data_IF_113301555401
#
_entry.id   IF_113301555401
#
_cell.length_a   1.000
_cell.length_b   1.000
_cell.length_c   1.000
_cell.angle_alpha   90.00
_cell.angle_beta   90.00
_cell.angle_gamma   90.00
#
_symmetry.space_group_name_H-M   'P 1'
#
loop_
_entity.id
_entity.type
_entity.pdbx_description
1 polymer ?
#
# COMPACT_ATOMS: atom_id res chain seq x y z
N UNK A 1 -58.22 -22.97 22.73
CA UNK A 1 -56.88 -23.44 22.31
C UNK A 1 -55.96 -21.68 22.15
N UNK A 2 -55.21 -21.73 23.11
CA UNK A 2 -54.07 -20.85 22.78
C UNK A 2 -52.68 -21.78 22.35
N UNK A 3 -52.53 -21.26 21.57
CA UNK A 3 -50.72 -21.07 21.10
C UNK A 3 -49.89 -20.03 21.76
N UNK A 4 -49.17 -20.69 22.69
CA UNK A 4 -48.25 -19.62 22.92
C UNK A 4 -47.10 -19.80 21.37
N UNK A 5 -46.76 -18.84 20.91
CA UNK A 5 -45.44 -18.66 20.55
C UNK A 5 -44.24 -17.60 21.20
N UNK A 6 -43.30 -18.61 21.96
CA UNK A 6 -41.80 -17.95 22.40
C UNK A 6 -41.01 -17.70 21.45
N UNK A 7 -40.96 -16.25 21.04
CA UNK A 7 -40.05 -15.39 20.14
C UNK A 7 -39.02 -15.60 21.06
N UNK A 8 -37.60 -16.54 21.14
CA UNK A 8 -36.29 -16.04 21.73
C UNK A 8 -36.19 -15.17 20.21
N UNK A 9 -35.89 -14.02 20.47
CA UNK A 9 -34.56 -13.52 20.01
C UNK A 9 -33.45 -13.56 19.86
N UNK A 10 -32.92 -14.11 19.66
CA UNK A 10 -31.01 -14.13 19.26
C UNK A 10 -30.09 -12.85 18.89
N UNK A 11 -30.34 -12.22 20.24
CA UNK A 11 -29.70 -11.19 19.65
C UNK A 11 -28.19 -11.43 19.40
N UNK A 12 -27.86 -11.04 18.18
CA UNK A 12 -26.67 -11.44 17.29
C UNK A 12 -25.53 -9.76 18.07
N UNK A 13 -24.91 -10.52 18.82
CA UNK A 13 -24.21 -9.02 19.09
C UNK A 13 -22.90 -8.99 18.06
N UNK A 14 -23.47 -8.41 17.56
CA UNK A 14 -22.10 -7.62 16.40
C UNK A 14 -20.93 -7.05 17.21
N UNK A 15 -19.85 -7.32 17.42
CA UNK A 15 -19.18 -7.11 18.31
C UNK A 15 -18.55 -6.20 17.42
N UNK A 16 -18.31 -4.87 17.88
CA UNK A 16 -18.16 -3.50 17.40
C UNK A 16 -16.91 -3.58 17.33
N UNK A 17 -16.18 -3.90 16.12
CA UNK A 17 -14.93 -4.01 15.84
C UNK A 17 -13.83 -2.99 16.37
N UNK A 18 -13.25 -3.00 17.27
CA UNK A 18 -12.32 -2.28 18.32
C UNK A 18 -11.38 -1.68 17.48
N UNK A 19 -11.41 -0.20 16.83
CA UNK A 19 -10.72 0.52 16.12
C UNK A 19 -10.01 1.34 17.29
N UNK A 20 -8.52 0.91 17.61
CA UNK A 20 -7.40 1.95 18.46
C UNK A 20 -7.05 2.81 17.62
N UNK A 21 -7.16 4.43 18.08
CA UNK A 21 -6.51 5.26 17.67
C UNK A 21 -5.12 5.35 17.27
N UNK A 22 -4.16 6.32 16.66
CA UNK A 22 -3.27 6.40 15.91
C UNK A 22 -2.28 6.31 17.14
N UNK A 23 -1.11 5.43 17.42
CA UNK A 23 -0.28 5.16 18.17
C UNK A 23 1.30 4.96 17.69
N UNK A 24 2.34 5.50 18.06
CA UNK A 24 3.60 5.60 18.12
C UNK A 24 4.27 4.52 18.62
N UNK A 25 5.12 3.65 17.81
CA UNK A 25 6.13 2.75 18.61
C UNK A 25 7.23 2.81 17.89
N UNK A 26 8.17 2.59 18.89
CA UNK A 26 9.43 2.42 18.30
C UNK A 26 10.24 0.90 17.67
N UNK A 27 10.77 0.70 16.23
CA UNK A 27 10.73 -0.34 15.78
C UNK A 27 11.85 -0.35 14.56
N UNK A 28 12.79 -0.89 14.38
CA UNK A 28 14.03 -1.11 13.57
C UNK A 28 14.57 0.24 13.77
N UNK A 29 14.65 1.19 15.05
CA UNK A 29 15.29 2.31 15.54
C UNK A 29 14.89 3.75 14.50
N UNK A 30 13.61 3.69 13.99
CA UNK A 30 12.87 4.77 13.63
C UNK A 30 11.31 4.72 14.73
N UNK A 31 10.83 5.68 14.49
CA UNK A 31 9.47 5.62 15.39
C UNK A 31 8.36 5.71 14.16
N UNK A 32 7.36 4.33 14.12
CA UNK A 32 6.28 4.06 13.30
C UNK A 32 4.82 4.57 13.97
N UNK A 33 4.14 5.08 12.89
CA UNK A 33 2.88 5.42 13.28
C UNK A 33 1.60 4.83 12.83
N UNK A 34 0.88 3.99 13.75
CA UNK A 34 0.33 2.85 13.42
C UNK A 34 -1.21 2.47 14.24
N UNK A 35 -2.07 1.94 13.28
CA UNK A 35 -3.04 1.58 13.70
C UNK A 35 -3.89 0.50 13.94
N UNK A 36 -4.85 -0.32 14.23
CA UNK A 36 -5.40 -1.47 14.69
C UNK A 36 -6.95 -1.07 14.90
N UNK A 37 -7.32 -2.14 13.73
CA UNK A 37 -8.54 -2.43 13.85
C UNK A 37 -8.71 -4.27 14.00
N UNK A 38 -10.06 -4.26 14.86
CA UNK A 38 -10.71 -5.95 14.98
C UNK A 38 -10.13 -6.17 16.07
N UNK A 39 -10.07 -7.54 16.55
CA UNK A 39 -9.60 -8.18 17.69
C UNK A 39 -8.10 -8.48 18.10
N UNK A 40 -7.20 -7.73 18.68
CA UNK A 40 -6.17 -8.59 19.28
C UNK A 40 -5.41 -9.77 19.08
N UNK A 41 -6.81 -10.82 18.98
CA UNK A 41 -6.17 -12.09 19.34
C UNK A 41 -6.50 -12.71 17.33
N UNK A 42 -7.63 -11.98 16.50
CA UNK A 42 -7.56 -12.48 15.55
C UNK A 42 -6.31 -12.45 14.93
N UNK A 43 -6.59 -12.94 13.65
CA UNK A 43 -4.83 -13.34 11.94
C UNK A 43 -4.90 -11.96 12.24
N UNK A 44 -3.23 -11.78 12.50
CA UNK A 44 -2.82 -10.44 11.80
C UNK A 44 -2.45 -10.13 10.24
N UNK A 45 -3.27 -9.17 10.14
CA UNK A 45 -3.30 -8.78 8.30
C UNK A 45 -2.46 -7.28 8.33
N UNK A 46 -1.42 -6.99 8.09
CA UNK A 46 -0.92 -5.91 7.59
C UNK A 46 -0.60 -4.96 6.18
N UNK A 47 -1.20 -4.11 6.60
CA UNK A 47 -1.44 -2.96 5.42
C UNK A 47 -0.48 -1.80 5.38
N UNK A 48 0.18 -2.30 3.79
CA UNK A 48 1.53 -1.39 4.14
C UNK A 48 1.03 -0.17 2.52
N UNK A 49 1.57 0.28 2.54
CA UNK A 49 0.77 1.82 1.65
C UNK A 49 1.42 2.34 0.41
N UNK A 50 1.67 3.13 -0.55
CA UNK A 50 2.52 3.13 -1.49
C UNK A 50 3.39 4.24 -1.42
N UNK A 51 4.07 5.25 -2.11
CA UNK A 51 4.69 6.31 -2.24
C UNK A 51 4.07 7.58 -1.95
N UNK A 52 4.88 8.17 -0.94
CA UNK A 52 4.11 9.53 -0.56
C UNK A 52 2.91 9.24 0.28
N UNK A 53 2.00 8.34 0.33
CA UNK A 53 0.92 8.14 0.55
C UNK A 53 0.68 7.67 2.05
N UNK A 54 -0.07 8.38 3.12
CA UNK A 54 -0.20 7.68 4.51
C UNK A 54 -1.30 6.91 4.85
N UNK A 55 -1.10 5.86 6.06
CA UNK A 55 -2.02 5.18 6.07
C UNK A 55 -3.06 5.11 6.02
N UNK A 56 -3.68 6.65 6.16
CA UNK A 56 -5.16 6.89 5.94
C UNK A 56 -5.65 6.73 4.56
N UNK A 57 -4.59 6.40 3.51
CA UNK A 57 -5.09 5.60 2.17
C UNK A 57 -5.72 4.89 2.46
N UNK A 58 -5.47 3.68 3.43
CA UNK A 58 -6.57 2.37 3.40
C UNK A 58 -7.54 3.16 4.08
N UNK A 59 -8.50 3.39 4.08
CA UNK A 59 -9.79 4.35 4.40
C UNK A 59 -10.27 3.36 5.71
N UNK A 60 -11.21 3.92 6.48
CA UNK A 60 -11.33 3.38 7.66
C UNK A 60 -12.37 2.59 7.37
N UNK A 61 -13.00 2.70 6.76
CA UNK A 61 -14.28 1.72 6.18
C UNK A 61 -13.86 0.52 5.59
N UNK A 62 -12.65 0.66 4.63
CA UNK A 62 -11.85 -0.64 4.21
C UNK A 62 -11.44 -1.61 5.32
N UNK A 63 -10.50 -0.80 6.29
CA UNK A 63 -10.10 -1.84 7.39
C UNK A 63 -11.08 -2.37 8.38
N UNK A 64 -11.78 -1.62 8.78
CA UNK A 64 -13.26 -2.01 9.30
C UNK A 64 -13.40 -3.59 8.55
N UNK A 65 -14.09 -3.18 7.29
CA UNK A 65 -14.56 -4.33 6.37
C UNK A 65 -13.59 -5.61 6.71
N UNK A 66 -12.06 -5.18 6.13
CA UNK A 66 -11.06 -6.48 6.55
C UNK A 66 -11.37 -7.02 8.06
N UNK A 67 -11.69 -6.17 9.16
CA UNK A 67 -11.77 -6.43 10.21
C UNK A 67 -12.70 -7.41 10.55
N UNK A 68 -13.92 -6.98 9.64
CA UNK A 68 -15.50 -8.22 10.11
C UNK A 68 -14.78 -9.52 9.29
N UNK A 69 -14.12 -9.38 8.56
CA UNK A 69 -13.64 -10.70 7.79
C UNK A 69 -12.53 -11.66 9.15
N UNK A 70 -12.57 -11.13 10.56
CA UNK A 70 -11.80 -11.77 10.90
C UNK A 70 -10.66 -11.74 11.10
N UNK A 71 -9.74 -10.90 10.70
CA UNK A 71 -8.36 -9.83 10.83
C UNK A 71 -8.46 -9.12 11.81
N UNK A 72 -7.06 -9.11 12.82
CA UNK A 72 -6.37 -7.86 13.55
C UNK A 72 -5.69 -7.32 11.71
N UNK A 73 -6.18 -6.04 11.71
CA UNK A 73 -5.76 -5.07 10.38
C UNK A 73 -4.68 -3.77 11.28
N UNK A 74 -3.99 -4.15 10.82
CA UNK A 74 -2.68 -3.22 10.96
C UNK A 74 -2.12 -2.21 10.14
N UNK A 75 -2.52 -0.67 10.11
CA UNK A 75 -2.23 -0.15 8.97
C UNK A 75 -1.44 1.10 9.62
N UNK A 76 -0.67 1.10 8.79
CA UNK A 76 1.09 2.51 9.43
C UNK A 76 1.45 3.18 8.11
N UNK A 77 1.93 4.45 8.81
CA UNK A 77 2.25 5.04 7.70
C UNK A 77 4.14 4.71 7.93
N UNK A 78 4.37 4.38 6.54
CA UNK A 78 6.02 4.21 6.03
C UNK A 78 6.88 5.70 6.61
N UNK A 79 8.28 4.85 6.92
CA UNK A 79 9.09 5.98 7.28
C UNK A 79 9.34 7.09 5.87
N UNK A 80 9.36 8.37 7.06
CA UNK A 80 9.26 9.58 5.94
C UNK A 80 8.13 9.76 5.32
N UNK A 81 6.86 9.16 6.08
CA UNK A 81 5.15 9.61 5.78
C UNK A 81 4.58 10.08 6.61
N UNK A 82 3.36 10.71 7.03
CA UNK A 82 2.58 11.31 7.95
C UNK A 82 2.99 10.98 9.43
N UNK A 83 3.17 10.42 10.49
CA UNK A 83 3.40 10.67 11.66
C UNK A 83 4.69 9.65 12.03
N UNK A 84 5.24 8.78 11.09
CA UNK A 84 6.26 8.28 11.58
C UNK A 84 7.78 9.00 11.23
N UNK A 85 8.63 8.66 11.65
CA UNK A 85 10.14 9.47 11.69
C UNK A 85 10.65 10.14 10.23
N UNK A 86 10.84 11.24 10.49
CA UNK A 86 10.89 11.66 9.20
C UNK A 86 12.95 11.73 9.08
N UNK A 87 13.10 11.60 8.27
CA UNK A 87 14.86 11.18 8.14
C UNK A 87 15.25 12.22 7.21
N UNK A 88 16.24 12.54 7.63
CA UNK A 88 17.27 13.81 6.96
C UNK A 88 18.13 13.62 5.96
N UNK A 89 18.69 14.56 5.30
CA UNK A 89 19.57 13.97 3.79
C UNK A 89 18.53 13.63 2.73
N UNK A 90 19.47 13.27 1.56
CA UNK A 90 18.96 13.06 0.16
C UNK A 90 19.42 14.40 -0.28
N UNK A 91 18.77 13.67 -1.86
CA UNK A 91 19.07 15.26 -3.08
C UNK A 91 17.75 14.92 -3.71
N UNK A 92 17.19 16.13 -4.73
CA UNK A 92 16.01 15.78 -5.17
C UNK A 92 16.77 15.25 -6.51
N UNK A 93 15.76 14.02 -6.88
CA UNK A 93 15.98 13.40 -7.80
C UNK A 93 15.91 14.39 -9.70
N UNK A 94 17.36 13.92 -9.87
CA UNK A 94 17.65 14.93 -11.18
C UNK A 94 17.48 14.41 -12.87
N UNK A 95 16.51 14.69 -13.95
CA UNK A 95 16.43 14.24 -15.11
C UNK A 95 17.59 13.71 -15.65
N UNK A 96 18.69 14.09 -15.12
CA UNK A 96 20.14 13.51 -15.16
C UNK A 96 20.73 12.05 -14.71
N UNK A 97 20.11 11.93 -13.71
CA UNK A 97 20.03 10.45 -12.78
C UNK A 97 19.20 9.45 -13.52
N UNK A 98 18.31 10.25 -13.72
CA UNK A 98 17.08 9.38 -14.06
C UNK A 98 17.69 9.00 -15.65
N UNK A 99 18.21 9.60 -16.37
CA UNK A 99 18.65 9.37 -18.20
C UNK A 99 20.19 8.22 -17.77
N UNK A 100 20.93 8.61 -16.53
CA UNK A 100 21.91 7.74 -16.41
C UNK A 100 21.75 6.00 -15.63
N UNK A 101 20.78 6.15 -15.02
CA UNK A 101 19.69 4.92 -14.79
C UNK A 101 18.85 4.21 -16.01
N UNK A 102 18.67 5.24 -16.84
CA UNK A 102 17.98 4.40 -18.24
C UNK A 102 18.78 3.97 -18.76
N UNK A 103 19.97 4.36 -19.53
CA UNK A 103 20.67 3.94 -20.61
C UNK A 103 21.95 3.89 -19.81
N UNK A 104 23.00 3.93 -19.31
CA UNK A 104 23.77 3.54 -18.09
C UNK A 104 23.98 2.51 -16.94
N UNK A 105 22.54 2.14 -16.73
CA UNK A 105 22.08 1.30 -15.67
C UNK A 105 23.24 1.66 -14.38
N UNK A 106 23.53 2.87 -14.21
CA UNK A 106 23.75 3.85 -13.38
C UNK A 106 23.01 3.48 -12.20
N UNK A 107 23.09 2.97 -10.47
CA UNK A 107 22.23 3.20 -9.63
C UNK A 107 21.76 4.59 -9.18
N UNK A 108 20.48 5.01 -8.82
CA UNK A 108 20.99 6.28 -8.18
C UNK A 108 20.60 5.93 -6.39
N UNK A 109 21.59 7.18 -6.13
CA UNK A 109 22.14 6.83 -4.93
C UNK A 109 20.45 7.31 -3.65
N UNK A 110 20.61 6.37 -3.07
CA UNK A 110 19.59 6.93 -2.21
C UNK A 110 20.28 7.11 -0.64
N UNK A 111 19.12 7.33 0.44
CA UNK A 111 19.39 7.14 1.95
C UNK A 111 19.10 6.00 2.66
N UNK A 112 18.23 5.23 1.96
CA UNK A 112 17.60 3.56 2.13
C UNK A 112 17.44 3.27 1.11
N UNK A 113 16.47 1.70 0.88
CA UNK A 113 16.16 1.27 0.07
C UNK A 113 15.22 0.56 0.13
N UNK A 114 14.56 -0.18 -0.42
CA UNK A 114 12.98 -0.85 0.01
C UNK A 114 13.29 -2.02 0.71
N UNK A 115 14.39 -2.57 0.71
CA UNK A 115 14.87 -3.92 2.15
C UNK A 115 14.99 -3.08 3.42
N UNK A 116 15.28 -1.72 3.81
CA UNK A 116 15.16 -0.79 4.72
C UNK A 116 14.04 -0.53 5.46
N UNK A 117 13.38 -0.34 4.24
CA UNK A 117 11.44 -0.34 5.00
C UNK A 117 10.55 -1.77 5.19
N UNK A 118 11.43 -2.67 4.37
CA UNK A 118 10.86 -4.52 4.72
C UNK A 118 11.25 -4.45 6.44
N UNK A 119 12.40 -3.93 6.84
CA UNK A 119 13.20 -4.41 8.23
C UNK A 119 12.26 -3.15 8.81
N UNK A 120 11.79 -1.83 8.64
CA UNK A 120 10.80 -1.82 9.14
C UNK A 120 9.37 -1.87 9.52
N UNK A 121 8.96 -2.87 8.16
CA UNK A 121 7.56 -3.48 8.59
C UNK A 121 7.93 -4.99 9.81
N UNK A 122 9.11 -5.73 9.50
CA UNK A 122 8.96 -6.27 10.37
C UNK A 122 9.69 -6.11 11.16
N UNK A 123 10.03 -4.87 11.78
CA UNK A 123 10.49 -4.41 13.66
C UNK A 123 9.12 -4.07 13.60
N UNK A 124 8.35 -3.30 12.77
CA UNK A 124 6.38 -3.17 13.70
C UNK A 124 5.88 -4.78 14.02
N UNK A 125 6.20 -5.68 13.46
CA UNK A 125 5.57 -6.71 13.78
C UNK A 125 6.47 -7.27 15.07
N UNK A 126 7.82 -7.37 15.17
CA UNK A 126 8.73 -7.63 16.67
C UNK A 126 7.96 -6.89 17.79
N UNK A 127 7.65 -5.31 17.33
CA UNK A 127 7.36 -4.54 18.50
C UNK A 127 6.08 -5.04 18.90
N UNK A 128 5.34 -5.54 18.04
CA UNK A 128 3.52 -5.63 18.28
C UNK A 128 3.80 -7.20 18.86
N UNK A 129 4.71 -7.92 18.55
CA UNK A 129 4.65 -9.27 19.26
C UNK A 129 4.17 -10.15 18.10
N UNK A 130 4.14 -9.31 16.87
CA UNK A 130 3.28 -10.36 15.87
C UNK A 130 4.73 -11.50 15.11
N UNK A 131 4.29 -12.70 15.07
CA UNK A 131 5.40 -13.95 15.20
C UNK A 131 5.64 -13.79 13.21
N UNK A 132 3.81 -13.85 12.67
CA UNK A 132 4.12 -13.89 11.10
C UNK A 132 2.29 -13.61 11.02
N UNK A 133 2.63 -12.98 9.39
CA UNK A 133 1.18 -11.80 9.07
C UNK A 133 0.87 -12.08 7.75
N UNK A 134 -0.22 -11.94 7.30
CA UNK A 134 -1.23 -11.85 6.04
C UNK A 134 -0.27 -9.95 5.82
N UNK A 135 0.47 -10.06 4.45
CA UNK A 135 1.02 -8.72 4.03
C UNK A 135 0.09 -8.33 2.84
N UNK A 136 -0.44 -7.20 2.91
CA UNK A 136 -1.43 -6.74 1.57
C UNK A 136 -0.59 -5.02 1.16
N UNK A 137 0.17 -5.08 0.07
CA UNK A 137 1.13 -4.10 0.13
C UNK A 137 0.57 -3.60 -1.26
N UNK A 138 -0.14 -2.00 -1.29
CA UNK A 138 -0.60 -1.47 -2.33
C UNK A 138 1.01 -0.14 -3.23
N UNK A 139 1.17 -0.65 -4.58
CA UNK A 139 2.12 0.23 -4.77
C UNK A 139 3.82 -0.18 -4.57
N UNK A 140 4.08 0.86 -4.24
CA UNK A 140 5.24 0.71 -3.37
C UNK A 140 5.26 -0.17 -2.11
N UNK A 141 3.93 -0.39 -1.96
CA UNK A 141 4.14 -1.11 -0.34
C UNK A 141 3.86 -2.63 -1.02
N UNK A 142 3.53 -3.03 -1.68
CA UNK A 142 3.84 -4.04 -2.61
C UNK A 142 5.02 -4.63 -3.15
N UNK A 143 5.73 -3.27 -3.60
CA UNK A 143 7.21 -3.68 -3.77
C UNK A 143 8.41 -3.97 -1.95
N UNK A 144 7.28 -3.20 -1.04
CA UNK A 144 8.11 -3.51 -0.03
C UNK A 144 7.58 -5.10 0.61
N UNK A 145 6.32 -5.01 0.80
CA UNK A 145 5.94 -6.89 0.75
C UNK A 145 6.71 -8.02 0.30
N UNK A 146 7.17 -7.39 -1.43
CA UNK A 146 7.42 -8.61 -2.14
C UNK A 146 9.08 -8.81 -1.28
N UNK A 147 10.19 -7.65 -0.81
CA UNK A 147 11.06 -7.71 -0.01
C UNK A 147 10.73 -8.11 1.06
N UNK A 148 10.27 -8.13 2.08
CA UNK A 148 9.85 -8.96 3.36
C UNK A 148 9.76 -10.56 2.78
N UNK A 149 8.96 -10.77 2.03
CA UNK A 149 8.95 -11.97 1.83
C UNK A 149 10.27 -12.56 1.17
N UNK A 150 10.75 -12.34 -0.01
CA UNK A 150 12.12 -12.66 -0.07
C UNK A 150 13.32 -12.42 1.06
N UNK A 151 13.31 -11.80 2.04
CA UNK A 151 14.43 -11.77 2.96
C UNK A 151 13.92 -12.36 4.09
N UNK A 152 12.70 -12.15 4.58
CA UNK A 152 12.16 -13.00 6.28
C UNK A 152 10.90 -13.51 5.74
N UNK A 153 10.91 -14.76 5.19
CA UNK A 153 9.91 -15.70 4.39
C UNK A 153 9.32 -16.05 5.71
N UNK A 154 9.56 -16.79 6.46
CA UNK A 154 9.15 -17.17 7.99
C UNK A 154 8.00 -16.18 8.41
N UNK A 155 7.94 -14.80 7.99
CA UNK A 155 7.17 -13.93 8.73
C UNK A 155 6.10 -13.44 7.88
N UNK A 156 5.85 -14.17 7.19
CA UNK A 156 4.69 -14.03 5.61
C UNK A 156 3.84 -15.67 5.56
N UNK A 157 2.70 -15.13 6.18
CA UNK A 157 1.45 -16.13 5.63
C UNK A 157 1.15 -16.36 4.28
N UNK A 158 0.47 -14.71 3.60
CA UNK A 158 0.74 -14.97 2.45
C UNK A 158 0.99 -13.27 1.66
N UNK A 159 1.01 -13.52 0.72
CA UNK A 159 1.33 -11.81 0.20
C UNK A 159 0.19 -11.38 -1.07
N UNK A 160 -0.66 -10.16 -0.65
CA UNK A 160 -1.16 -9.51 -2.01
C UNK A 160 -0.51 -8.38 -2.05
N UNK A 161 -0.37 -8.32 -3.31
CA UNK A 161 0.50 -7.76 -4.34
C UNK A 161 -0.13 -6.41 -5.13
N UNK A 162 -1.19 -5.23 -4.54
CA UNK A 162 -1.78 -4.87 -5.52
C UNK A 162 -1.22 -3.54 -6.06
N UNK A 163 -1.61 -3.54 -7.76
CA UNK A 163 -1.36 -2.65 -8.34
C UNK A 163 -0.09 -2.03 -8.19
N UNK A 164 1.50 -3.13 -8.08
CA UNK A 164 2.62 -2.89 -7.58
C UNK A 164 3.24 -3.76 -8.95
N UNK A 165 4.15 -3.96 -9.20
CA UNK A 165 5.64 -4.42 -10.33
C UNK A 165 6.83 -4.52 -9.16
N UNK A 166 7.60 -5.82 -9.95
CA UNK A 166 8.90 -6.06 -9.65
C UNK A 166 9.57 -5.22 -10.06
N UNK A 167 9.58 -4.07 -10.53
CA UNK A 167 10.97 -3.67 -10.80
C UNK A 167 11.17 -3.56 -12.13
N UNK A 168 11.11 -5.09 -12.93
CA UNK A 168 11.46 -5.18 -14.02
C UNK A 168 11.79 -3.81 -15.37
N UNK A 169 12.81 -3.75 -15.61
CA UNK A 169 12.78 -2.10 -16.44
C UNK A 169 12.33 -2.64 -17.73
N UNK A 170 11.62 -4.05 -18.26
CA UNK A 170 10.66 -3.95 -19.60
C UNK A 170 9.75 -4.15 -19.18
N UNK A 171 8.91 -3.78 -18.04
CA UNK A 171 7.04 -3.19 -18.00
C UNK A 171 7.72 -1.77 -18.38
N UNK A 172 6.02 -1.55 -19.44
CA UNK A 172 5.96 -0.47 -20.28
C UNK A 172 6.10 0.53 -18.77
N UNK A 173 6.81 2.23 -19.31
CA UNK A 173 6.67 3.45 -18.11
C UNK A 173 5.39 3.36 -17.95
N UNK A 174 4.84 4.30 -16.97
CA UNK A 174 4.07 5.27 -16.68
C UNK A 174 3.51 6.20 -17.59
N UNK A 175 2.53 6.00 -18.16
CA UNK A 175 1.73 7.10 -18.59
C UNK A 175 2.72 8.48 -18.74
N UNK A 176 2.38 9.29 -20.02
CA UNK A 176 2.95 10.81 -19.93
C UNK A 176 2.24 11.38 -18.72
N UNK A 177 0.80 12.04 -18.53
CA UNK A 177 0.24 12.27 -17.68
C UNK A 177 0.63 11.89 -16.19
N UNK A 178 0.75 10.46 -15.86
CA UNK A 178 1.08 10.28 -14.42
C UNK A 178 2.83 10.17 -14.12
N UNK A 179 3.44 10.42 -15.00
CA UNK A 179 4.79 10.64 -15.52
C UNK A 179 5.19 12.10 -14.49
N UNK A 180 4.59 12.81 -15.47
CA UNK A 180 4.56 14.20 -14.95
C UNK A 180 3.99 14.69 -13.73
N UNK A 181 3.13 14.06 -13.34
CA UNK A 181 2.10 14.10 -11.87
C UNK A 181 3.21 13.34 -10.91
N UNK A 182 4.02 12.19 -11.26
CA UNK A 182 4.85 11.84 -10.28
C UNK A 182 6.38 12.69 -9.61
N UNK A 183 6.83 14.21 -10.98
CA UNK A 183 7.93 14.63 -11.46
C UNK A 183 7.38 16.07 -10.96
N UNK A 184 5.99 16.09 -10.68
CA UNK A 184 5.81 17.93 -10.43
C UNK A 184 6.52 18.32 -8.92
N UNK A 185 6.64 19.51 -8.85
CA UNK A 185 7.11 20.17 -8.18
C UNK A 185 6.03 20.01 -7.24
N UNK A 186 6.66 20.20 -5.17
CA UNK A 186 5.80 19.84 -4.28
C UNK A 186 4.67 21.30 -4.08
N UNK A 187 3.43 21.52 -3.81
CA UNK A 187 3.16 22.54 -3.76
C UNK A 187 2.99 23.01 -2.17
N UNK A 188 3.38 24.64 -2.79
CA UNK A 188 3.34 25.59 -2.36
C UNK A 188 2.91 26.47 -1.01
N UNK A 189 1.29 25.68 -1.51
CA UNK A 189 0.22 26.12 -0.68
C UNK A 189 -0.74 25.21 0.18
N UNK A 190 -1.37 25.27 1.12
CA UNK A 190 -2.58 24.72 1.21
C UNK A 190 -3.53 24.35 0.37
N UNK A 191 -3.98 25.45 -0.35
CA UNK A 191 -4.62 25.51 -1.73
C UNK A 191 -4.53 24.71 -2.73
N UNK A 192 -3.16 25.37 -3.05
CA UNK A 192 -2.27 23.98 -4.05
C UNK A 192 -3.14 23.19 -3.94
N UNK A 193 -2.36 22.43 -2.81
CA UNK A 193 -2.28 21.16 -2.49
C UNK A 193 -3.83 20.58 -2.17
N UNK A 194 -5.14 20.82 -1.99
CA UNK A 194 -6.00 20.49 -1.97
C UNK A 194 -6.48 20.89 -3.54
N UNK A 195 -6.00 21.01 -4.40
CA UNK A 195 -6.65 21.39 -6.01
C UNK A 195 -5.32 19.95 -6.30
N UNK A 196 -4.55 20.06 -6.27
CA UNK A 196 -3.07 19.28 -7.37
C UNK A 196 -3.94 17.55 -6.75
N UNK A 197 -4.60 17.75 -5.33
CA UNK A 197 -5.14 16.39 -4.85
C UNK A 197 -6.10 15.65 -5.79
N UNK A 198 -7.07 16.62 -5.80
CA UNK A 198 -8.09 15.61 -6.54
C UNK A 198 -7.52 16.08 -8.09
N UNK A 199 -6.80 16.63 -8.84
CA UNK A 199 -6.23 16.57 -10.22
C UNK A 199 -4.99 14.80 -9.93
N UNK A 200 -4.54 14.87 -9.12
CA UNK A 200 -3.70 13.51 -8.72
C UNK A 200 -4.72 12.02 -9.08
N UNK A 201 -5.53 12.45 -8.21
CA UNK A 201 -6.35 11.61 -8.30
C UNK A 201 -7.64 10.93 -8.97
N UNK A 202 -7.61 12.08 -9.93
CA UNK A 202 -8.41 11.73 -10.97
C UNK A 202 -7.36 11.67 -12.47
N UNK A 203 -6.39 11.26 -12.20
CA UNK A 203 -5.57 11.01 -12.98
C UNK A 203 -5.07 9.54 -12.27
N UNK A 204 -4.94 9.06 -11.29
CA UNK A 204 -4.88 7.63 -10.83
C UNK A 204 -5.81 6.57 -10.71
N UNK A 205 -7.16 7.53 -11.68
CA UNK A 205 -8.20 6.50 -11.30
C UNK A 205 -8.58 6.14 -12.76
N UNK A 206 -7.72 7.01 -13.69
CA UNK A 206 -7.97 6.97 -15.32
C UNK A 206 -9.25 7.31 -15.51
N UNK A 207 -9.28 8.62 -14.96
CA UNK A 207 -11.09 9.24 -15.55
C UNK A 207 -12.23 7.85 -14.90
N UNK A 208 -12.01 7.32 -14.48
CA UNK A 208 -13.02 6.13 -13.27
C UNK A 208 -13.48 6.27 -12.11
N UNK A 209 -14.45 6.35 -12.05
CA UNK A 209 -15.14 6.14 -10.94
C UNK A 209 -15.06 7.84 -10.82
N UNK A 210 -16.11 8.85 -11.18
CA UNK A 210 -16.17 9.91 -11.27
C UNK A 210 -17.28 10.44 -10.00
N UNK A 211 -17.70 9.50 -9.40
CA UNK A 211 -18.54 9.18 -7.97
C UNK A 211 -17.15 9.77 -7.03
N UNK A 212 -16.35 9.35 -6.60
CA UNK A 212 -15.20 9.62 -5.76
C UNK A 212 -14.28 10.48 -5.67
N UNK A 213 -14.59 11.80 -6.88
CA UNK A 213 -14.06 13.18 -6.97
C UNK A 213 -14.65 13.70 -5.97
N UNK A 214 -15.92 13.84 -5.61
CA UNK A 214 -16.50 14.37 -4.36
C UNK A 214 -16.01 13.85 -2.66
N UNK A 215 -15.12 12.94 -2.77
CA UNK A 215 -14.33 12.42 -1.43
C UNK A 215 -13.30 13.47 -1.39
N UNK A 216 -12.60 13.74 -2.51
CA UNK A 216 -11.46 14.17 -2.93
C UNK A 216 -11.33 15.10 -1.80
N UNK A 217 -12.06 15.84 -1.34
CA UNK A 217 -11.64 17.49 -0.66
C UNK A 217 -11.39 16.78 0.70
N UNK A 218 -12.48 15.99 1.13
CA UNK A 218 -11.91 15.79 2.52
C UNK A 218 -11.02 14.39 3.09
N UNK A 219 -10.81 13.99 1.84
CA UNK A 219 -9.45 13.16 2.24
C UNK A 219 -8.24 14.21 1.73
N UNK A 220 -7.95 15.15 0.72
CA UNK A 220 -6.71 15.81 1.16
C UNK A 220 -7.37 17.15 2.38
N UNK A 221 -7.96 17.26 2.97
CA UNK A 221 -7.69 18.18 4.63
C UNK A 221 -7.43 16.93 5.38
N UNK A 222 -7.70 16.02 5.26
CA UNK A 222 -6.78 14.83 6.62
C UNK A 222 -5.68 14.88 6.44
N UNK A 223 -5.60 14.39 5.01
CA UNK A 223 -3.92 14.01 4.81
C UNK A 223 -2.95 15.26 4.86
N UNK A 224 -3.61 16.74 4.65
CA UNK A 224 -2.94 17.68 5.14
C UNK A 224 -2.57 18.32 6.17
N UNK A 225 -3.84 17.53 7.14
CA UNK A 225 -3.81 17.61 8.52
C UNK A 225 -2.50 17.14 9.31
N UNK A 226 -2.54 15.75 9.04
CA UNK A 226 -1.11 14.92 9.25
C UNK A 226 -0.19 15.44 8.81
N UNK A 227 -0.13 16.36 8.04
CA UNK A 227 1.49 16.84 7.61
C UNK A 227 2.06 16.05 6.42
N UNK A 228 2.05 17.23 5.47
CA UNK A 228 3.41 16.55 4.40
C UNK A 228 4.57 16.53 4.36
N UNK A 229 5.36 15.81 3.55
CA UNK A 229 6.92 15.67 3.89
C UNK A 229 7.16 15.29 2.67
N UNK A 230 7.58 16.36 1.51
CA UNK A 230 8.14 16.64 0.28
C UNK A 230 9.52 15.40 0.07
N UNK A 231 10.30 16.31 0.79
CA UNK A 231 11.40 15.31 0.71
C UNK A 231 11.81 14.17 1.09
N UNK A 232 10.74 13.37 1.64
CA UNK A 232 10.25 12.25 2.24
C UNK A 232 9.97 11.44 0.91
N UNK A 233 8.76 12.08 0.09
CA UNK A 233 8.37 11.45 -0.98
C UNK A 233 9.51 11.36 -1.92
N UNK A 234 10.52 12.20 -1.93
CA UNK A 234 11.77 12.31 -3.20
C UNK A 234 12.48 11.37 -2.05
N UNK A 235 12.70 10.95 -0.99
CA UNK A 235 13.31 9.90 -0.63
C UNK A 235 13.40 8.29 -0.83
N UNK A 236 11.61 8.24 -0.68
CA UNK A 236 11.24 6.87 -0.97
C UNK A 236 11.80 6.53 -2.47
N UNK A 237 11.17 7.47 -3.54
CA UNK A 237 11.37 7.56 -4.68
C UNK A 237 12.45 7.20 -4.87
N UNK A 238 13.96 7.46 -4.41
CA UNK A 238 15.20 7.01 -4.55
C UNK A 238 15.27 5.83 -3.97
N UNK A 239 14.91 5.39 -3.14
CA UNK A 239 14.41 4.44 -2.80
C UNK A 239 14.22 3.16 -3.64
N UNK A 240 13.13 3.44 -3.91
CA UNK A 240 12.37 2.49 -5.78
C UNK A 240 13.16 2.24 -6.65
N UNK A 241 14.15 3.20 -6.72
CA UNK A 241 15.03 3.64 -7.65
C UNK A 241 16.00 2.69 -7.88
N UNK A 242 16.80 2.93 -6.48
CA UNK A 242 18.05 1.91 -6.09
C UNK A 242 18.19 0.94 -6.16
N UNK A 243 16.61 0.24 -5.38
CA UNK A 243 16.60 -1.07 -5.36
C UNK A 243 16.71 -2.03 -6.60
N UNK A 244 16.25 -1.72 -7.57
CA UNK A 244 16.19 -2.12 -8.83
C UNK A 244 15.05 -3.02 -8.88
N UNK A 245 15.58 -4.29 -9.99
CA UNK A 245 14.50 -5.27 -9.68
C UNK A 245 14.46 -6.52 -9.22
N UNK A 246 13.54 -7.01 -8.80
CA UNK A 246 13.41 -7.90 -8.23
C UNK A 246 12.81 -9.37 -8.67
N UNK A 247 12.60 -9.32 -9.98
CA UNK A 247 12.22 -10.09 -10.48
C UNK A 247 12.35 -11.75 -10.35
N UNK A 248 13.71 -11.86 -10.76
CA UNK A 248 14.78 -13.06 -10.18
C UNK A 248 14.50 -13.62 -9.39
N UNK A 249 14.72 -12.83 -8.27
CA UNK A 249 14.53 -13.24 -6.48
C UNK A 249 13.41 -14.00 -6.26
N UNK A 250 12.44 -13.21 -7.17
CA UNK A 250 11.04 -13.40 -6.51
C UNK A 250 10.45 -15.12 -7.41
N UNK A 251 11.20 -15.91 -7.74
CA UNK A 251 11.19 -17.15 -8.22
C UNK A 251 11.34 -17.97 -7.29
N UNK A 252 11.96 -17.60 -6.22
CA UNK A 252 12.17 -18.06 -4.95
C UNK A 252 11.01 -18.10 -3.80
N UNK A 253 10.30 -17.45 -3.94
CA UNK A 253 9.28 -16.71 -3.34
C UNK A 253 7.93 -18.25 -3.07
N UNK A 254 8.05 -19.16 -2.03
CA UNK A 254 6.85 -19.91 -1.83
C UNK A 254 6.15 -19.68 -0.70
N UNK A 255 5.93 -18.46 -0.27
CA UNK A 255 4.51 -17.77 0.38
C UNK A 255 2.96 -18.01 -0.75
N UNK A 256 2.06 -18.51 -0.07
CA UNK A 256 0.61 -18.03 -1.10
C UNK A 256 1.09 -16.62 -1.26
N UNK A 257 0.62 -16.33 -2.91
CA UNK A 257 0.57 -15.24 -3.37
C UNK A 257 -0.44 -14.85 -4.02
N UNK A 258 -1.31 -13.19 -4.16
CA UNK A 258 -2.40 -13.25 -4.81
C UNK A 258 -1.38 -12.04 -5.43
N UNK A 259 -1.66 -11.36 -7.01
CA UNK A 259 -1.46 -10.35 -7.39
C UNK A 259 -2.84 -9.71 -8.01
N UNK A 260 -3.03 -8.11 -7.40
CA UNK A 260 -4.41 -7.29 -7.87
C UNK A 260 -4.17 -6.17 -8.44
N UNK A 261 -4.31 -6.20 -9.91
CA UNK A 261 -4.66 -5.09 -10.44
C UNK A 261 -5.08 -4.70 -11.44
N UNK A 262 -5.53 -3.18 -11.81
CA UNK A 262 -6.04 -2.39 -12.59
C UNK A 262 -5.81 -2.73 -14.16
N UNK A 263 -7.30 -2.44 -14.62
CA UNK A 263 -6.73 -2.71 -16.28
C UNK A 263 -6.28 -1.37 -16.84
N UNK A 264 -6.50 -0.34 -16.56
CA UNK A 264 -6.47 1.14 -17.17
C UNK A 264 -5.12 1.15 -15.92
N UNK A 265 -4.51 0.89 -15.05
CA UNK A 265 -3.56 1.42 -14.25
C UNK A 265 -2.50 2.35 -15.23
N UNK A 266 -2.54 3.62 -14.91
CA UNK A 266 -2.08 4.87 -15.47
C UNK A 266 -0.29 4.72 -15.22
N UNK A 267 -0.19 4.75 -13.82
CA UNK A 267 0.75 4.65 -12.81
C UNK A 267 2.23 3.38 -12.80
N UNK A 268 1.13 2.06 -12.56
CA UNK A 268 1.84 1.28 -12.99
C UNK A 268 1.41 0.29 -13.98
N UNK A 269 1.53 0.17 -15.22
CA UNK A 269 1.01 -0.36 -16.17
C UNK A 269 0.69 -1.86 -15.60
N UNK A 270 -0.16 -2.49 -16.75
CA UNK A 270 -0.97 -3.94 -16.06
C UNK A 270 0.05 -5.06 -16.04
N UNK A 271 0.62 -4.40 -17.25
CA UNK A 271 1.97 -5.63 -17.39
C UNK A 271 2.74 -5.79 -16.41
N UNK A 272 2.90 -4.45 -15.13
CA UNK A 272 3.70 -4.85 -13.52
C UNK A 272 3.01 -5.64 -13.36
N UNK A 273 1.60 -6.02 -12.90
CA UNK A 273 0.73 -7.02 -12.26
C UNK A 273 1.07 -8.44 -12.99
N UNK A 274 0.90 -8.23 -14.24
CA UNK A 274 0.92 -9.83 -15.02
C UNK A 274 3.06 -10.01 -14.70
N UNK A 275 3.93 -9.27 -15.10
CA UNK A 275 4.63 -9.32 -14.70
C UNK A 275 5.35 -10.43 -12.76
N UNK A 276 4.65 -9.49 -12.47
CA UNK A 276 4.58 -9.86 -10.70
C UNK A 276 4.09 -11.61 -10.60
N UNK A 277 3.26 -11.60 -11.06
CA UNK A 277 2.18 -12.94 -10.98
C UNK A 277 3.12 -13.72 -11.58
N UNK A 278 3.86 -13.58 -13.16
CA UNK A 278 4.37 -14.51 -13.79
C UNK A 278 6.28 -15.21 -12.91
N UNK A 279 6.20 -14.06 -11.76
CA UNK A 279 7.85 -13.96 -11.61
C UNK A 279 7.53 -14.91 -9.89
N UNK A 280 6.08 -15.13 -9.80
CA UNK A 280 5.99 -16.19 -8.52
C UNK A 280 5.19 -17.18 -8.88
N UNK A 281 6.01 -18.67 -8.04
CA UNK A 281 5.68 -19.86 -8.26
C UNK A 281 4.28 -19.76 -7.69
N UNK A 282 3.21 -20.50 -8.74
CA UNK A 282 1.93 -20.46 -8.26
C UNK A 282 1.20 -19.07 -7.36
N UNK A 283 1.73 -17.95 -7.73
CA UNK A 283 0.78 -16.79 -7.79
C UNK A 283 -0.80 -16.56 -8.96
N UNK A 284 -1.50 -16.09 -7.36
CA UNK A 284 -2.64 -16.18 -8.65
C UNK A 284 -2.88 -14.76 -9.15
N UNK A 285 -3.44 -14.22 -9.80
CA UNK A 285 -3.78 -12.95 -10.86
C UNK A 285 -5.08 -12.34 -10.87
N UNK A 286 -5.60 -11.24 -10.40
CA UNK A 286 -6.79 -10.88 -10.19
C UNK A 286 -6.49 -9.58 -10.64
N UNK A 287 -7.36 -9.41 -11.96
CA UNK A 287 -7.29 -8.44 -13.19
C UNK A 287 -8.65 -6.98 -12.62
N UNK A 288 -8.79 -6.47 -12.88
CA UNK A 288 -10.09 -6.00 -12.11
C UNK A 288 -10.34 -5.16 -13.57
N UNK A 289 -11.63 -5.41 -14.11
CA UNK A 289 -11.47 -3.95 -15.27
C UNK A 289 -12.11 -2.76 -14.40
N UNK A 290 -12.09 -1.70 -15.67
CA UNK A 290 -11.68 -0.35 -15.08
C UNK A 290 -11.22 0.37 -14.11
N UNK A 291 -9.81 -0.52 -13.03
CA UNK A 291 -9.68 -0.01 -12.00
C UNK A 291 -8.18 0.29 -12.78
N UNK A 292 -7.91 1.75 -12.14
CA UNK A 292 -6.98 2.92 -12.30
C UNK A 292 -6.23 2.36 -11.15
N UNK A 293 -4.83 3.51 -10.69
CA UNK A 293 -3.97 2.76 -9.61
C UNK A 293 -4.40 3.54 -8.69
N UNK A 294 -5.60 3.26 -7.97
CA UNK A 294 -6.46 3.57 -6.94
C UNK A 294 -7.51 2.50 -6.27
N UNK A 295 -7.84 2.47 -5.05
CA UNK A 295 -8.65 1.58 -4.60
C UNK A 295 -10.09 2.22 -4.50
N UNK A 296 -11.07 1.94 -5.70
CA UNK A 296 -12.12 2.79 -5.48
C UNK A 296 -13.35 2.36 -4.36
N UNK A 297 -14.51 2.82 -3.52
CA UNK A 297 -15.42 2.13 -3.16
C UNK A 297 -15.92 1.09 -3.77
N UNK A 298 -16.61 1.10 -4.89
CA UNK A 298 -17.08 -0.08 -5.50
C UNK A 298 -16.04 -1.18 -5.49
N UNK A 299 -15.38 -0.94 -5.95
CA UNK A 299 -14.39 -2.61 -5.92
C UNK A 299 -13.76 -3.38 -4.24
N UNK A 300 -14.30 -2.63 -3.62
CA UNK A 300 -13.82 -2.97 -2.33
C UNK A 300 -14.24 -4.29 -1.81
N UNK A 301 -15.53 -4.75 -2.17
CA UNK A 301 -16.02 -5.82 -2.25
C UNK A 301 -15.14 -6.82 -2.40
N UNK A 302 -15.45 -6.51 -4.12
CA UNK A 302 -14.58 -8.00 -4.74
C UNK A 302 -13.01 -7.77 -4.36
N UNK A 303 -12.05 -6.87 -3.93
CA UNK A 303 -10.89 -6.74 -3.36
C UNK A 303 -11.00 -7.52 -2.42
N UNK A 304 -11.67 -7.04 -1.09
CA UNK A 304 -12.03 -7.62 0.54
C UNK A 304 -11.92 -9.22 0.42
N UNK A 305 -12.83 -9.67 -0.70
CA UNK A 305 -13.06 -10.70 -0.86
C UNK A 305 -11.76 -11.88 -1.46
N UNK A 306 -11.31 -11.08 -2.13
CA UNK A 306 -10.34 -11.89 -2.61
C UNK A 306 -8.61 -12.15 -1.66
N UNK A 307 -8.64 -10.95 -0.98
CA UNK A 307 -7.82 -10.65 0.41
C UNK A 307 -8.50 -11.87 1.09
N UNK A 308 -9.74 -12.01 1.41
CA UNK A 308 -10.04 -13.19 2.55
C UNK A 308 -9.84 -14.78 2.04
N UNK A 309 -10.28 -14.60 0.88
CA UNK A 309 -10.10 -15.76 0.04
C UNK A 309 -8.91 -16.62 -0.08
N UNK A 310 -8.13 -15.89 -0.40
CA UNK A 310 -6.38 -16.20 -0.16
C UNK A 310 -5.74 -16.11 0.81
N UNK A 311 -6.01 -15.18 2.06
CA UNK A 311 -5.47 -15.38 3.63
C UNK A 311 -5.98 -16.71 4.09
N UNK A 312 -6.93 -17.69 3.90
CA UNK A 312 -7.33 -18.42 4.47
C UNK A 312 -7.29 -19.75 3.24
#
# INVERSE_FOLDING_TARGET
MRYNVDHQQGELTVNASSHQPPQIIRANGIDICYEIFGNDNAEPLLLIMGLGAQMIHWDDAFCEQLAARGFRVIRFDNRDIGKSSRLTGGKRLTPFELLKLRFLKIPVAATYKLIDMARDTVGLMDALGIKSAHLVGASMGGMIAQEVTLSFPQRVRSLTSIMSTTGNPRVPPPTREAAAMLMAPPPKSKEEFLVRFGETWKVLRAGHFPEEEALDPGRAERVFARGLNPAGVGRQLRAVLASGSRKERLHSVTAPTLVIHGTVDPLVRPEGGKDTAASIPGAKLLMIDGMGHALPIPMWPQIIAAIEGHAR
#
